data_IF_209419690920
#
_entry.id   IF_209419690920
#
_cell.length_a   1.000
_cell.length_b   1.000
_cell.length_c   1.000
_cell.angle_alpha   90.00
_cell.angle_beta   90.00
_cell.angle_gamma   90.00
#
_symmetry.space_group_name_H-M   'P 1'
#
loop_
_entity.id
_entity.type
_entity.pdbx_description
1 polymer ?
#
# COMPACT_ATOMS: atom_id res chain seq x y z
N UNK A 1 -38.09 -30.63 2.99
CA UNK A 1 -36.73 -30.05 3.30
C UNK A 1 -37.02 -28.82 3.89
N UNK A 2 -36.44 -28.60 4.80
CA UNK A 2 -37.22 -27.33 5.98
C UNK A 2 -35.77 -26.29 5.90
N UNK A 3 -36.17 -25.40 4.82
CA UNK A 3 -35.13 -24.09 4.43
C UNK A 3 -34.25 -23.72 5.76
N UNK A 4 -34.76 -23.70 6.86
CA UNK A 4 -34.64 -23.10 8.02
C UNK A 4 -33.43 -24.08 9.11
N UNK A 5 -33.00 -25.41 8.82
CA UNK A 5 -32.17 -26.53 8.96
C UNK A 5 -30.88 -26.04 8.25
N UNK A 6 -30.89 -25.96 6.94
CA UNK A 6 -29.78 -25.93 6.15
C UNK A 6 -29.24 -24.53 6.52
N UNK A 7 -30.04 -22.93 7.22
CA UNK A 7 -29.41 -21.84 7.91
C UNK A 7 -28.72 -22.32 8.61
N UNK A 8 -29.47 -22.61 9.96
CA UNK A 8 -28.50 -23.58 10.96
C UNK A 8 -27.28 -23.95 11.22
N UNK A 9 -27.05 -24.73 9.67
CA UNK A 9 -26.00 -25.84 10.29
C UNK A 9 -24.79 -25.18 9.60
N UNK A 10 -25.03 -23.83 8.10
CA UNK A 10 -24.68 -22.81 7.82
C UNK A 10 -24.12 -21.75 9.11
N UNK A 11 -24.70 -21.43 9.66
CA UNK A 11 -24.45 -20.60 10.83
C UNK A 11 -23.03 -21.37 11.54
N UNK A 12 -23.78 -22.30 11.90
CA UNK A 12 -22.66 -22.97 12.78
C UNK A 12 -21.32 -23.21 12.46
N UNK A 13 -21.73 -23.45 10.87
CA UNK A 13 -20.03 -23.67 10.08
C UNK A 13 -19.14 -22.49 10.17
N UNK A 14 -20.18 -21.69 9.63
CA UNK A 14 -19.39 -20.18 9.87
C UNK A 14 -18.53 -19.62 10.59
N UNK A 15 -19.41 -19.66 12.15
CA UNK A 15 -18.78 -19.22 13.50
C UNK A 15 -17.93 -20.47 13.78
N UNK A 16 -17.34 -21.65 13.30
CA UNK A 16 -16.36 -22.19 13.71
C UNK A 16 -15.28 -22.11 12.87
N UNK A 17 -15.60 -21.47 12.00
CA UNK A 17 -14.14 -21.07 10.81
C UNK A 17 -13.37 -19.70 11.18
N UNK A 18 -14.25 -18.71 12.01
CA UNK A 18 -13.49 -17.37 12.83
C UNK A 18 -12.42 -17.81 13.89
N UNK A 19 -11.17 -17.83 14.04
CA UNK A 19 -10.17 -17.90 14.08
C UNK A 19 -9.86 -17.25 15.60
N UNK A 20 -11.10 -16.73 16.13
CA UNK A 20 -11.19 -15.78 17.28
C UNK A 20 -12.05 -17.06 18.31
N UNK A 21 -12.85 -17.61 18.18
CA UNK A 21 -14.07 -18.56 19.40
C UNK A 21 -13.01 -20.04 19.51
N UNK A 22 -11.88 -20.18 19.47
CA UNK A 22 -11.18 -21.58 19.30
C UNK A 22 -11.22 -21.85 20.88
N UNK A 23 -11.67 -22.66 21.48
CA UNK A 23 -10.83 -23.06 23.07
C UNK A 23 -9.46 -22.88 23.09
N UNK A 24 -8.83 -23.06 21.88
CA UNK A 24 -7.71 -23.01 22.12
C UNK A 24 -6.75 -22.02 21.79
N UNK A 25 -7.58 -20.67 21.40
CA UNK A 25 -7.48 -19.47 21.19
C UNK A 25 -7.60 -18.73 22.77
N UNK A 26 -8.53 -19.50 23.25
CA UNK A 26 -9.60 -18.93 24.63
C UNK A 26 -8.63 -19.34 25.56
N UNK A 27 -7.61 -20.25 25.15
CA UNK A 27 -6.56 -20.68 26.77
C UNK A 27 -5.33 -19.98 26.33
N UNK A 28 -4.97 -19.71 24.97
CA UNK A 28 -3.56 -18.73 24.79
C UNK A 28 -3.90 -17.56 25.21
N UNK A 29 -5.24 -16.50 24.99
CA UNK A 29 -5.44 -15.67 26.12
C UNK A 29 -5.31 -15.34 27.44
N UNK A 30 -6.23 -16.41 27.86
CA UNK A 30 -5.61 -16.80 29.38
C UNK A 30 -4.57 -16.96 30.09
N UNK A 31 -3.63 -17.53 29.43
CA UNK A 31 -2.22 -17.75 29.68
C UNK A 31 -1.41 -16.50 29.68
N UNK A 32 -1.55 -15.54 28.33
CA UNK A 32 -1.23 -14.21 28.19
C UNK A 32 -1.75 -13.14 29.10
N UNK A 33 -2.91 -13.39 29.39
CA UNK A 33 -3.42 -12.61 30.71
C UNK A 33 -2.63 -12.88 31.83
N UNK A 34 -3.03 -14.15 32.42
CA UNK A 34 -2.12 -14.75 33.23
C UNK A 34 -0.55 -13.79 34.03
N UNK A 35 0.18 -13.97 33.11
CA UNK A 35 1.48 -13.20 32.57
C UNK A 35 1.81 -12.09 32.92
N UNK A 36 1.09 -11.19 32.67
CA UNK A 36 0.78 -9.71 32.80
C UNK A 36 -0.20 -9.68 34.33
N UNK A 37 0.63 -9.97 35.00
CA UNK A 37 0.82 -9.22 36.47
C UNK A 37 0.65 -8.06 36.44
N UNK A 38 -0.04 -7.15 37.34
CA UNK A 38 -0.32 -5.97 37.65
C UNK A 38 0.58 -4.74 37.49
N UNK A 39 0.96 -4.29 36.33
CA UNK A 39 1.85 -3.53 36.20
C UNK A 39 1.34 -1.68 36.58
N UNK A 40 2.43 -1.09 37.26
CA UNK A 40 2.04 0.02 37.34
C UNK A 40 1.41 1.12 35.99
N UNK A 41 0.50 1.64 36.23
CA UNK A 41 -0.46 2.59 35.08
C UNK A 41 1.04 3.40 34.17
N UNK A 42 0.86 2.97 32.50
CA UNK A 42 1.58 3.45 31.82
C UNK A 42 1.69 4.73 31.81
N UNK A 43 2.80 5.44 32.07
CA UNK A 43 2.37 7.55 32.02
C UNK A 43 2.96 7.35 30.74
N UNK A 44 2.02 8.13 29.84
CA UNK A 44 2.45 8.98 28.62
C UNK A 44 3.84 9.93 28.98
N UNK A 45 4.78 9.28 28.24
CA UNK A 45 6.18 10.21 28.41
C UNK A 45 5.59 11.30 27.07
N UNK A 46 5.95 12.69 27.82
CA UNK A 46 5.64 13.53 26.93
C UNK A 46 7.21 13.64 25.59
N UNK A 47 6.67 13.66 24.41
CA UNK A 47 7.56 13.58 23.48
C UNK A 47 8.65 14.74 23.40
N UNK A 48 9.73 14.93 23.66
CA UNK A 48 10.98 15.42 22.99
C UNK A 48 11.35 15.98 22.28
N UNK A 49 10.98 15.98 21.06
CA UNK A 49 11.64 15.94 19.89
C UNK A 49 12.90 15.78 19.68
N UNK A 50 13.15 13.86 19.55
CA UNK A 50 14.08 13.46 19.04
C UNK A 50 14.62 13.83 17.93
N UNK A 51 16.18 13.86 17.69
CA UNK A 51 16.76 14.16 16.49
C UNK A 51 16.36 13.08 15.56
N UNK A 52 16.51 13.56 14.48
CA UNK A 52 16.20 12.38 12.79
C UNK A 52 17.08 11.11 12.59
N UNK A 53 18.38 11.43 13.02
CA UNK A 53 19.22 10.78 12.95
C UNK A 53 19.17 9.17 14.81
N UNK A 54 18.51 9.33 15.24
CA UNK A 54 18.08 8.47 15.80
C UNK A 54 16.91 7.43 16.06
N UNK A 55 16.44 7.80 14.97
CA UNK A 55 14.83 6.94 14.45
C UNK A 55 15.71 5.75 13.62
N UNK A 56 15.75 4.47 14.33
CA UNK A 56 16.39 3.60 13.82
C UNK A 56 14.50 2.60 13.15
N UNK A 57 13.62 3.26 13.97
CA UNK A 57 12.27 2.49 13.79
C UNK A 57 11.04 3.32 13.34
N UNK A 58 11.58 4.28 12.88
CA UNK A 58 10.58 4.66 11.64
C UNK A 58 10.86 5.13 10.18
N UNK A 59 10.56 3.72 9.53
CA UNK A 59 11.21 4.04 8.04
C UNK A 59 10.56 4.85 6.99
N UNK A 60 11.02 6.65 8.09
CA UNK A 60 10.73 7.67 7.20
C UNK A 60 12.60 7.92 6.17
N UNK A 61 12.59 7.02 5.34
CA UNK A 61 13.85 7.78 4.82
C UNK A 61 13.50 8.75 4.35
N UNK A 62 13.25 9.67 4.41
CA UNK A 62 12.36 11.50 3.76
C UNK A 62 12.82 11.23 2.20
N UNK A 63 13.94 10.57 1.94
CA UNK A 63 14.99 10.61 0.21
C UNK A 63 14.65 9.15 0.43
N UNK A 64 14.56 8.05 -0.30
CA UNK A 64 14.81 6.83 -0.41
C UNK A 64 15.64 7.18 -1.64
N UNK A 65 17.25 6.98 -1.74
CA UNK A 65 18.25 6.37 -2.92
C UNK A 65 17.47 6.07 -3.96
N UNK A 66 17.38 6.70 -5.27
CA UNK A 66 17.03 6.22 -6.64
C UNK A 66 15.62 6.69 -6.96
N UNK A 67 14.87 8.08 -6.00
CA UNK A 67 13.66 8.62 -6.32
C UNK A 67 14.00 9.21 -7.70
N UNK A 68 12.73 9.00 -8.69
CA UNK A 68 12.80 10.02 -9.95
C UNK A 68 11.79 10.72 -9.87
N UNK A 69 12.64 12.03 -9.55
CA UNK A 69 12.51 13.27 -9.18
C UNK A 69 11.67 13.75 -10.33
N UNK A 70 10.77 14.55 -11.08
CA UNK A 70 9.72 15.60 -11.34
C UNK A 70 9.33 14.86 -12.38
N UNK A 71 8.49 13.66 -12.65
CA UNK A 71 7.16 12.99 -13.18
C UNK A 71 6.11 14.02 -12.71
N UNK A 72 5.27 13.79 -13.69
CA UNK A 72 4.36 14.92 -14.07
C UNK A 72 2.80 14.41 -14.33
N UNK A 73 1.94 14.52 -14.03
CA UNK A 73 0.40 13.85 -14.97
C UNK A 73 -0.77 15.06 -14.42
N UNK A 74 -0.44 16.52 -14.55
CA UNK A 74 -1.42 17.16 -14.32
C UNK A 74 -2.10 17.36 -16.28
N UNK A 75 -1.33 17.05 -16.78
CA UNK A 75 -1.68 16.99 -18.54
C UNK A 75 -1.39 16.30 -19.35
N UNK A 76 -1.95 16.20 -20.44
CA UNK A 76 -1.41 14.74 -21.24
C UNK A 76 0.06 14.56 -21.73
N UNK A 77 0.23 16.59 -21.86
CA UNK A 77 1.75 16.51 -22.83
C UNK A 77 2.87 16.48 -21.31
N UNK A 78 2.40 16.76 -20.09
CA UNK A 78 3.09 16.92 -19.06
C UNK A 78 3.37 15.11 -19.00
N UNK A 79 2.41 14.63 -18.66
CA UNK A 79 2.39 12.93 -18.86
C UNK A 79 3.26 12.11 -20.11
N UNK A 80 3.19 12.92 -20.99
CA UNK A 80 4.23 12.03 -22.10
C UNK A 80 5.32 12.75 -22.18
N UNK A 81 5.89 13.38 -21.21
CA UNK A 81 7.10 14.43 -21.19
C UNK A 81 7.89 13.23 -19.77
N UNK A 82 6.88 12.89 -19.31
CA UNK A 82 7.47 12.57 -17.54
C UNK A 82 7.63 10.71 -18.72
N UNK A 83 6.98 9.66 -18.73
CA UNK A 83 6.94 9.12 -19.65
C UNK A 83 8.10 8.69 -20.61
N UNK A 84 8.49 10.20 -21.16
CA UNK A 84 10.20 9.74 -21.86
C UNK A 84 10.87 10.24 -21.18
N UNK A 85 11.20 10.93 -20.31
CA UNK A 85 12.16 11.03 -18.95
C UNK A 85 12.16 9.74 -18.58
N UNK A 86 11.14 9.18 -18.33
CA UNK A 86 11.33 7.55 -17.98
C UNK A 86 11.91 6.42 -18.60
N UNK A 87 11.31 6.22 -19.83
CA UNK A 87 12.51 5.43 -20.72
C UNK A 87 13.32 5.90 -20.80
N UNK A 88 14.24 7.10 -21.01
CA UNK A 88 15.51 7.52 -21.13
C UNK A 88 16.17 7.20 -19.51
N UNK A 89 15.50 7.28 -18.74
CA UNK A 89 16.80 6.93 -17.21
C UNK A 89 16.23 5.16 -17.53
N UNK A 90 15.75 4.29 -17.98
CA UNK A 90 15.96 3.09 -18.36
C UNK A 90 16.69 2.93 -19.17
N UNK A 91 16.85 3.53 -20.52
CA UNK A 91 17.83 2.98 -21.56
C UNK A 91 19.22 3.55 -21.29
N UNK A 92 19.37 4.49 -20.44
CA UNK A 92 20.36 4.85 -19.56
C UNK A 92 20.76 4.06 -18.19
N UNK A 93 20.18 2.74 -18.14
CA UNK A 93 20.66 2.16 -17.05
C UNK A 93 20.49 2.70 -15.79
N UNK A 94 20.03 3.94 -15.35
CA UNK A 94 19.93 4.09 -14.03
C UNK A 94 18.56 3.64 -13.55
N UNK A 95 17.96 3.12 -13.93
CA UNK A 95 16.59 2.60 -13.18
C UNK A 95 16.72 1.26 -13.75
N UNK A 96 16.05 0.13 -13.17
CA UNK A 96 15.95 -0.96 -13.40
C UNK A 96 14.16 -1.18 -14.33
N UNK A 97 13.87 -2.40 -14.74
CA UNK A 97 12.70 -2.44 -15.40
C UNK A 97 11.38 -2.51 -14.56
N UNK A 98 11.97 -3.25 -13.48
CA UNK A 98 10.95 -3.38 -11.76
C UNK A 98 10.80 -2.05 -11.62
N UNK A 99 11.42 -1.02 -11.39
CA UNK A 99 11.30 0.18 -10.87
C UNK A 99 10.78 0.89 -12.09
N UNK A 100 11.05 0.85 -13.19
CA UNK A 100 10.07 1.68 -14.09
C UNK A 100 9.01 1.28 -14.23
N UNK A 101 8.52 0.29 -13.96
CA UNK A 101 6.98 -0.43 -13.74
C UNK A 101 6.55 0.49 -12.56
N UNK A 102 6.85 -0.34 -11.59
CA UNK A 102 6.45 0.55 -10.13
C UNK A 102 6.04 1.78 -10.39
N UNK A 103 7.12 2.63 -10.73
CA UNK A 103 6.97 4.57 -11.10
C UNK A 103 5.49 4.56 -12.43
N UNK A 104 5.17 3.57 -12.81
CA UNK A 104 4.51 3.37 -13.93
C UNK A 104 3.05 3.10 -13.43
N UNK A 105 2.69 2.60 -12.65
CA UNK A 105 1.28 1.59 -11.60
C UNK A 105 1.38 3.06 -10.77
N UNK A 106 2.56 3.81 -10.13
CA UNK A 106 2.28 4.10 -8.70
C UNK A 106 1.35 5.90 -9.28
N UNK A 107 2.04 5.92 -10.89
CA UNK A 107 1.59 7.30 -11.60
C UNK A 107 -0.17 7.34 -12.19
N UNK A 108 -0.23 6.18 -12.16
CA UNK A 108 -1.87 5.34 -12.67
C UNK A 108 -2.30 5.78 -11.23
N UNK A 109 -2.44 4.93 -10.39
CA UNK A 109 -2.92 5.72 -9.33
C UNK A 109 -3.04 6.81 -8.76
N UNK A 110 -1.87 7.53 -8.37
CA UNK A 110 -2.12 9.10 -7.78
C UNK A 110 -2.77 9.70 -8.88
N UNK A 111 -2.78 9.65 -10.57
CA UNK A 111 -3.98 10.02 -10.85
C UNK A 111 -5.14 9.94 -11.06
N UNK A 112 -5.75 8.23 -10.89
CA UNK A 112 -6.49 7.72 -10.80
C UNK A 112 -7.40 8.08 -9.64
N UNK A 113 -6.88 8.33 -8.31
CA UNK A 113 -7.63 8.66 -7.32
C UNK A 113 -7.32 10.00 -6.90
N UNK A 114 -6.93 10.78 -7.46
CA UNK A 114 -6.75 12.25 -7.62
C UNK A 114 -7.76 13.11 -6.82
N UNK A 115 -7.95 13.60 -5.69
CA UNK A 115 -9.36 14.21 -4.87
C UNK A 115 -9.79 14.97 -5.90
N UNK A 116 -9.24 15.64 -6.86
CA UNK A 116 -9.46 16.96 -7.95
C UNK A 116 -9.27 16.48 -9.37
N UNK A 117 -10.30 15.43 -10.10
CA UNK A 117 -9.71 15.06 -11.44
C UNK A 117 -9.99 15.72 -12.29
N UNK A 118 -9.42 16.94 -12.76
CA UNK A 118 -9.66 17.95 -13.67
C UNK A 118 -9.10 17.14 -15.52
N UNK A 119 -10.77 17.46 -16.17
CA UNK A 119 -9.88 16.86 -17.80
C UNK A 119 -8.68 16.48 -18.01
N UNK A 120 -7.79 17.56 -17.91
CA UNK A 120 -6.30 17.48 -18.10
C UNK A 120 -5.51 16.09 -17.18
N UNK A 121 -5.96 15.89 -15.88
CA UNK A 121 -6.02 14.33 -15.62
C UNK A 121 -6.00 13.84 -15.88
N UNK A 122 -7.11 13.29 -16.37
CA UNK A 122 -8.04 12.04 -16.69
C UNK A 122 -7.62 11.81 -18.13
N UNK A 123 -6.96 12.73 -18.85
CA UNK A 123 -6.10 12.61 -20.21
C UNK A 123 -4.74 12.64 -19.69
N UNK A 124 -3.96 12.47 -18.97
CA UNK A 124 -2.61 12.37 -17.92
C UNK A 124 -2.86 10.73 -17.84
N UNK A 125 -3.50 10.32 -17.44
CA UNK A 125 -4.00 8.42 -16.47
C UNK A 125 -4.06 7.81 -17.69
N UNK A 126 -4.93 8.24 -19.18
CA UNK A 126 -4.99 7.74 -20.32
C UNK A 126 -3.55 7.15 -21.02
N UNK A 127 -2.81 8.43 -21.08
CA UNK A 127 -1.14 7.96 -21.13
C UNK A 127 -0.34 6.45 -20.46
N UNK A 128 -0.21 7.15 -18.86
CA UNK A 128 0.29 5.76 -17.56
C UNK A 128 -0.38 4.51 -17.71
N UNK A 129 -2.18 4.79 -18.27
CA UNK A 129 -2.42 3.57 -18.65
C UNK A 129 -2.26 2.84 -19.93
N UNK A 130 -1.60 3.38 -20.76
CA UNK A 130 -1.17 3.06 -21.95
C UNK A 130 0.21 2.00 -22.39
N UNK A 131 1.15 3.61 -21.34
CA UNK A 131 2.30 2.92 -21.18
C UNK A 131 2.17 1.64 -19.93
N UNK A 132 1.66 1.49 -19.08
CA UNK A 132 1.35 0.14 -18.45
C UNK A 132 0.66 -1.19 -18.77
N UNK A 133 -0.03 -0.76 -19.89
CA UNK A 133 -0.97 -1.80 -20.76
C UNK A 133 0.81 -1.89 -21.64
N UNK A 134 1.34 -1.64 -22.15
CA UNK A 134 2.24 -1.66 -23.35
C UNK A 134 3.22 -3.00 -22.69
N UNK A 135 3.58 -3.57 -21.12
CA UNK A 135 4.20 -4.45 -20.75
C UNK A 135 3.64 -5.38 -20.55
N UNK A 136 2.31 -5.45 -20.48
CA UNK A 136 1.39 -6.62 -20.96
C UNK A 136 1.40 -7.47 -21.90
N UNK A 137 1.41 -6.65 -23.33
CA UNK A 137 1.58 -7.33 -24.51
C UNK A 137 3.36 -8.32 -25.06
N UNK A 138 3.65 -8.61 -23.73
CA UNK A 138 4.93 -9.35 -24.09
C UNK A 138 4.35 -10.58 -23.30
N UNK A 139 3.64 -11.93 -24.27
CA UNK A 139 3.43 -12.73 -23.82
C UNK A 139 3.30 -13.61 -25.20
#
# INVERSE_FOLDING_TARGET
MDICKIFFILFILINNIMPGNSPLFKRRLNRLKKSRGRGTPRVPRKYKGEKPEHHSDLFTDENPKGTVHGLRFRSRDEAKKSVKRLRSLYKNKKITFAHMRQIGLTMEQRSRFHAHPTKGIKEGNKVWKEFNKSFKKKK
#
